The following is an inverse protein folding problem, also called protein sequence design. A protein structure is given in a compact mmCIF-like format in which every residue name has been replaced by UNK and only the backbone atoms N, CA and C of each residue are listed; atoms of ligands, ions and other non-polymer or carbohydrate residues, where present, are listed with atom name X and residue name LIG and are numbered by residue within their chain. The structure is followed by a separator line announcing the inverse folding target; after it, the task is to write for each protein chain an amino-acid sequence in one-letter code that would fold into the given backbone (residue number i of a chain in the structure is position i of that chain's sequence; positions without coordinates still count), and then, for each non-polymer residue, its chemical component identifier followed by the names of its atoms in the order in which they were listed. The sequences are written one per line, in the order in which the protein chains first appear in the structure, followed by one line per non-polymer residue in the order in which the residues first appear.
data_IF_267091433483
#
_entry.id   IF_267091433483
#
_cell.length_a   1.000
_cell.length_b   1.000
_cell.length_c   1.000
_cell.angle_alpha   90.00
_cell.angle_beta   90.00
_cell.angle_gamma   90.00
#
_symmetry.space_group_name_H-M   'P 1'
#
loop_
_entity.id
_entity.type
_entity.pdbx_description
1 polymer ?
#
# COMPACT_ATOMS: atom_id res chain seq x y z
N UNK A 1 50.52 -17.87 -24.59
CA UNK A 1 49.36 -18.66 -23.97
C UNK A 1 47.69 -17.52 -23.97
N UNK A 2 47.14 -17.08 -24.61
CA UNK A 2 46.38 -15.84 -24.75
C UNK A 2 44.69 -16.79 -25.52
N UNK A 3 45.03 -17.87 -25.86
CA UNK A 3 44.32 -18.50 -27.06
C UNK A 3 43.69 -19.90 -25.87
N UNK A 4 43.70 -20.37 -24.84
CA UNK A 4 42.60 -21.72 -24.15
C UNK A 4 42.08 -20.58 -23.20
N UNK A 5 42.61 -19.34 -22.81
CA UNK A 5 41.34 -19.00 -21.89
C UNK A 5 39.65 -18.46 -22.26
N UNK A 6 39.83 -18.27 -24.04
CA UNK A 6 38.61 -18.24 -24.40
C UNK A 6 37.43 -19.47 -24.60
N UNK A 7 37.94 -20.45 -24.24
CA UNK A 7 37.40 -21.59 -24.46
C UNK A 7 36.89 -21.92 -23.34
N UNK A 8 37.70 -21.71 -22.12
CA UNK A 8 37.04 -22.43 -21.07
C UNK A 8 35.73 -20.65 -20.29
N UNK A 9 35.55 -19.91 -20.66
CA UNK A 9 34.42 -18.73 -20.97
C UNK A 9 33.30 -18.95 -21.33
N UNK A 10 33.34 -19.81 -22.71
CA UNK A 10 32.24 -20.67 -23.77
C UNK A 10 31.66 -21.52 -22.70
N UNK A 11 31.96 -22.25 -22.14
CA UNK A 11 31.98 -23.60 -21.69
C UNK A 11 31.31 -23.68 -20.12
N UNK A 12 31.17 -22.44 -19.85
CA UNK A 12 30.11 -21.61 -18.37
C UNK A 12 29.07 -21.28 -18.73
N UNK A 13 28.84 -21.00 -19.85
CA UNK A 13 27.36 -20.13 -20.22
C UNK A 13 26.35 -20.81 -21.11
N UNK A 14 26.63 -22.11 -21.23
CA UNK A 14 25.44 -23.18 -21.42
C UNK A 14 25.31 -23.90 -20.22
N UNK A 15 25.16 -23.66 -19.13
CA UNK A 15 24.35 -24.29 -18.11
C UNK A 15 22.80 -23.63 -18.09
N UNK A 16 21.84 -24.11 -18.28
CA UNK A 16 20.81 -23.78 -18.20
C UNK A 16 20.31 -23.46 -16.58
N UNK A 17 19.47 -22.60 -16.24
CA UNK A 17 19.02 -23.01 -14.64
C UNK A 17 17.74 -23.33 -14.84
N UNK A 18 18.28 -24.68 -14.35
CA UNK A 18 17.45 -25.72 -14.14
C UNK A 18 16.08 -25.10 -13.02
N UNK A 19 14.72 -24.95 -14.12
CA UNK A 19 13.76 -24.78 -13.48
C UNK A 19 13.28 -25.43 -11.94
N UNK A 20 13.77 -25.09 -10.73
CA UNK A 20 13.57 -24.99 -9.43
C UNK A 20 11.76 -25.15 -9.28
N UNK A 21 11.24 -25.77 -10.18
CA UNK A 21 9.35 -25.91 -10.02
C UNK A 21 9.55 -26.05 -8.18
N UNK A 22 9.68 -25.54 -7.31
CA UNK A 22 9.44 -25.46 -6.05
C UNK A 22 8.15 -24.54 -5.80
N UNK A 23 7.14 -24.60 -6.61
CA UNK A 23 6.09 -24.44 -6.30
C UNK A 23 5.52 -24.75 -4.75
N UNK A 24 6.05 -23.81 -3.70
CA UNK A 24 5.57 -24.05 -2.70
C UNK A 24 3.70 -23.97 -3.28
N UNK A 25 3.79 -24.87 -3.22
CA UNK A 25 2.14 -25.83 -3.01
C UNK A 25 1.91 -25.56 -1.57
N UNK A 26 0.94 -24.03 -0.90
CA UNK A 26 0.61 -23.84 0.51
C UNK A 26 0.35 -25.58 1.24
N UNK A 27 1.25 -25.59 2.54
CA UNK A 27 1.10 -26.57 2.92
C UNK A 27 -0.58 -26.93 3.06
N UNK A 28 -1.20 -25.19 4.06
CA UNK A 28 -2.68 -25.60 3.89
C UNK A 28 -3.48 -26.14 3.13
N UNK A 29 -2.66 -25.81 1.45
CA UNK A 29 -3.66 -26.10 0.46
C UNK A 29 -3.61 -28.11 0.06
N UNK A 30 -2.57 -28.42 0.50
CA UNK A 30 -2.44 -29.89 0.24
C UNK A 30 -2.92 -30.39 1.52
N UNK A 31 -2.59 -30.03 2.63
CA UNK A 31 -3.43 -30.79 3.98
C UNK A 31 -5.05 -30.80 3.72
N UNK A 32 -5.46 -29.46 2.63
CA UNK A 32 -7.19 -29.59 2.70
C UNK A 32 -7.43 -30.19 1.53
N UNK A 33 -6.83 -30.17 0.75
CA UNK A 33 -7.01 -31.80 -0.65
C UNK A 33 -6.82 -33.10 -0.13
N UNK A 34 -5.75 -33.25 0.92
CA UNK A 34 -5.49 -34.60 1.25
C UNK A 34 -6.81 -34.73 2.24
N UNK A 35 -6.73 -33.51 3.02
CA UNK A 35 -8.26 -33.97 3.96
C UNK A 35 -9.73 -34.52 2.72
N UNK A 36 -9.66 -33.66 2.02
CA UNK A 36 -11.47 -33.38 1.08
C UNK A 36 -10.65 -35.00 0.64
N UNK A 37 -9.71 -35.56 0.20
CA UNK A 37 -9.40 -36.74 -0.73
C UNK A 37 -9.27 -38.00 0.06
N UNK A 38 -8.96 -37.82 1.98
CA UNK A 38 -9.43 -39.09 2.62
C UNK A 38 -10.87 -39.30 2.73
N UNK A 39 -11.65 -38.29 2.61
CA UNK A 39 -13.33 -37.94 3.03
C UNK A 39 -13.68 -38.66 1.35
N UNK A 40 -12.87 -38.30 0.09
CA UNK A 40 -13.76 -39.07 -1.11
C UNK A 40 -13.18 -40.53 -1.03
N UNK A 41 -12.37 -40.81 -0.79
CA UNK A 41 -11.35 -42.44 -0.36
C UNK A 41 -12.74 -42.81 0.46
N UNK A 42 -13.14 -42.77 1.58
CA UNK A 42 -13.88 -43.25 2.47
C UNK A 42 -15.05 -43.22 1.80
N UNK A 43 -15.58 -42.46 1.19
CA UNK A 43 -16.83 -42.58 0.55
C UNK A 43 -17.41 -43.52 -1.07
N UNK A 44 -16.11 -43.82 -1.45
CA UNK A 44 -16.30 -44.17 -2.46
C UNK A 44 -15.34 -45.97 -2.05
N UNK A 45 -14.82 -46.35 -1.65
CA UNK A 45 -14.42 -47.45 -0.72
C UNK A 45 -14.60 -47.82 0.52
N UNK A 46 -15.33 -47.26 1.37
CA UNK A 46 -15.88 -47.50 2.49
C UNK A 46 -14.85 -47.86 3.22
N UNK A 47 -15.37 -48.40 4.34
CA UNK A 47 -14.08 -49.29 5.49
C UNK A 47 -13.68 -50.78 5.26
N UNK A 48 -13.57 -50.77 3.54
CA UNK A 48 -13.43 -52.07 3.11
C UNK A 48 -11.53 -51.51 2.36
N UNK A 49 -10.82 -52.23 3.31
CA UNK A 49 -9.49 -52.77 3.26
C UNK A 49 -8.81 -52.07 1.52
N UNK A 50 -8.35 -51.59 0.94
CA UNK A 50 -7.89 -51.21 -0.28
C UNK A 50 -7.98 -52.61 -0.72
N UNK A 51 -8.50 -52.79 -1.74
CA UNK A 51 -8.50 -54.24 -2.49
C UNK A 51 -7.91 -53.72 -4.24
N UNK A 52 -6.58 -54.59 -4.55
CA UNK A 52 -6.11 -54.40 -5.85
C UNK A 52 -6.88 -54.19 -7.44
N UNK A 53 -8.17 -54.53 -6.96
CA UNK A 53 -9.05 -54.35 -7.88
C UNK A 53 -9.78 -53.31 -8.12
N UNK A 54 -9.70 -52.44 -9.56
CA UNK A 54 -10.30 -51.06 -9.41
C UNK A 54 -11.90 -51.49 -9.44
N UNK A 55 -12.93 -50.42 -8.05
CA UNK A 55 -14.22 -51.14 -8.06
C UNK A 55 -14.62 -50.36 -9.34
N UNK A 56 -15.21 -50.76 -9.83
CA UNK A 56 -16.33 -50.11 -10.83
C UNK A 56 -17.57 -49.35 -10.71
N UNK A 57 -17.57 -48.61 -9.39
CA UNK A 57 -18.63 -47.96 -9.05
C UNK A 57 -19.30 -47.55 -9.97
N UNK A 58 -18.63 -46.87 -11.10
CA UNK A 58 -18.88 -46.67 -12.52
C UNK A 58 -19.93 -47.57 -12.98
N UNK A 59 -19.47 -48.53 -13.42
CA UNK A 59 -20.39 -49.65 -14.29
C UNK A 59 -21.45 -50.07 -13.13
N UNK A 60 -21.59 -50.63 -11.90
CA UNK A 60 -22.58 -50.74 -11.17
C UNK A 60 -23.69 -49.62 -10.97
N UNK A 61 -23.20 -48.42 -10.75
CA UNK A 61 -24.09 -47.16 -10.71
C UNK A 61 -24.37 -46.83 -11.90
N UNK A 62 -24.06 -47.25 -12.96
CA UNK A 62 -24.81 -46.87 -14.42
C UNK A 62 -25.78 -48.71 -14.94
N UNK A 63 -25.44 -49.33 -14.29
CA UNK A 63 -26.49 -50.40 -14.11
C UNK A 63 -27.69 -50.12 -12.96
N UNK A 64 -27.73 -49.72 -11.97
CA UNK A 64 -28.66 -49.22 -11.29
C UNK A 64 -29.61 -48.25 -11.69
N UNK A 65 -28.72 -46.95 -12.40
CA UNK A 65 -29.36 -46.10 -13.03
C UNK A 65 -30.30 -46.83 -14.13
N UNK A 66 -29.36 -47.41 -15.15
CA UNK A 66 -30.58 -48.16 -16.33
C UNK A 66 -31.91 -48.71 -15.18
N UNK A 67 -31.39 -49.68 -14.43
CA UNK A 67 -32.45 -50.08 -13.52
C UNK A 67 -33.48 -49.47 -13.02
N UNK A 68 -33.28 -48.63 -12.44
CA UNK A 68 -33.83 -47.32 -12.10
C UNK A 68 -34.87 -46.62 -13.15
N UNK A 69 -33.63 -45.77 -14.23
CA UNK A 69 -34.93 -45.69 -15.49
C UNK A 69 -35.56 -46.35 -15.96
N UNK A 70 -35.29 -48.02 -16.13
CA UNK A 70 -36.18 -48.69 -16.89
C UNK A 70 -37.57 -49.06 -15.85
N UNK A 71 -37.55 -49.31 -14.44
CA UNK A 71 -38.59 -49.69 -13.89
C UNK A 71 -39.39 -47.85 -13.62
N UNK A 72 -38.45 -46.69 -13.65
CA UNK A 72 -39.18 -45.19 -13.86
C UNK A 72 -40.19 -45.06 -15.07
N UNK A 73 -39.65 -45.84 -16.23
CA UNK A 73 -40.62 -45.66 -17.49
C UNK A 73 -41.96 -46.56 -17.75
N UNK A 74 -41.17 -47.84 -17.01
CA UNK A 74 -42.48 -48.93 -16.91
C UNK A 74 -43.59 -48.63 -15.96
N UNK A 75 -43.66 -47.94 -14.97
CA UNK A 75 -44.08 -47.45 -13.53
C UNK A 75 -44.91 -45.88 -14.10
N UNK A 76 -46.00 -45.30 -14.89
CA UNK A 76 -45.62 -43.87 -14.63
C UNK A 76 -45.94 -43.41 -13.49
N UNK A 77 -46.45 -43.95 -12.37
CA UNK A 77 -46.50 -43.38 -10.71
C UNK A 77 -45.35 -43.19 -10.09
N UNK A 78 -43.99 -44.04 -10.52
CA UNK A 78 -43.09 -43.87 -10.51
C UNK A 78 -41.99 -42.39 -10.70
N UNK A 79 -41.98 -42.32 -12.25
CA UNK A 79 -41.82 -41.25 -13.34
C UNK A 79 -42.15 -39.77 -12.58
N UNK A 80 -43.73 -39.71 -12.31
CA UNK A 80 -44.41 -38.57 -11.64
C UNK A 80 -43.40 -38.56 -10.32
N UNK A 81 -43.47 -39.51 -9.26
CA UNK A 81 -42.67 -39.07 -8.27
C UNK A 81 -41.47 -39.32 -8.38
N UNK A 82 -39.93 -39.37 -9.31
CA UNK A 82 -38.75 -38.88 -9.73
C UNK A 82 -39.05 -37.06 -10.17
N UNK A 83 -39.87 -36.82 -10.83
CA UNK A 83 -40.09 -35.57 -11.07
C UNK A 83 -40.27 -34.49 -10.47
N UNK A 84 -41.39 -35.53 -9.33
CA UNK A 84 -42.03 -34.64 -8.35
C UNK A 84 -40.52 -34.32 -6.86
N UNK A 85 -39.75 -35.41 -6.40
CA UNK A 85 -38.74 -35.21 -6.21
C UNK A 85 -38.13 -34.05 -6.74
N UNK A 86 -37.50 -34.07 -7.81
CA UNK A 86 -36.91 -32.94 -8.63
C UNK A 86 -37.36 -31.43 -8.74
N UNK A 87 -38.55 -31.49 -8.26
CA UNK A 87 -39.64 -30.37 -7.93
C UNK A 87 -39.19 -30.31 -6.50
N UNK A 88 -39.52 -30.91 -5.85
CA UNK A 88 -39.81 -30.92 -4.25
C UNK A 88 -38.28 -30.39 -3.68
N UNK A 89 -37.27 -30.94 -4.82
CA UNK A 89 -35.78 -30.04 -3.90
C UNK A 89 -35.36 -29.01 -4.14
N UNK A 90 -35.96 -28.39 -5.41
CA UNK A 90 -36.49 -27.04 -5.74
C UNK A 90 -36.71 -26.58 -4.58
N UNK A 91 -37.92 -26.40 -4.21
CA UNK A 91 -38.46 -26.18 -3.44
C UNK A 91 -37.89 -26.30 -1.60
N UNK A 92 -37.08 -26.82 -1.64
CA UNK A 92 -36.43 -27.56 -0.55
C UNK A 92 -35.28 -26.80 -0.62
N UNK A 93 -34.70 -25.80 -1.82
CA UNK A 93 -33.64 -24.66 -1.85
C UNK A 93 -34.32 -23.35 -0.52
N UNK A 94 -33.39 -23.27 0.35
CA UNK A 94 -33.22 -22.12 1.05
C UNK A 94 -33.06 -20.62 0.30
N UNK A 95 -32.74 -20.51 -0.54
CA UNK A 95 -32.41 -19.80 -1.80
C UNK A 95 -34.18 -19.43 -2.54
N UNK A 96 -34.59 -20.67 -2.65
CA UNK A 96 -35.87 -20.44 -3.35
C UNK A 96 -37.11 -20.53 -2.43
N UNK A 97 -37.27 -20.32 -0.81
CA UNK A 97 -38.14 -20.04 0.02
C UNK A 97 -38.08 -18.26 0.49
N UNK A 98 -36.61 -17.77 0.36
CA UNK A 98 -36.76 -16.68 0.81
C UNK A 98 -36.95 -16.03 0.18
N UNK A 99 -37.10 -16.00 -1.53
CA UNK A 99 -38.08 -15.01 -1.88
C UNK A 99 -39.24 -15.09 -2.17
N UNK A 100 -40.32 -16.20 -2.00
CA UNK A 100 -41.46 -16.14 -2.33
C UNK A 100 -42.07 -15.92 -0.68
N UNK A 101 -41.76 -15.76 0.37
CA UNK A 101 -42.30 -15.94 1.81
C UNK A 101 -42.26 -14.61 2.28
N UNK A 102 -42.00 -13.77 2.28
CA UNK A 102 -42.57 -12.45 3.02
C UNK A 102 -43.73 -11.70 2.23
N UNK A 103 -44.99 -12.22 2.93
CA UNK A 103 -46.36 -11.51 2.86
C UNK A 103 -46.02 -9.91 2.82
N UNK A 104 -47.01 -9.35 2.31
CA UNK A 104 -47.12 -7.89 2.05
C UNK A 104 -47.49 -7.72 4.04
N UNK A 105 -47.74 -7.71 4.51
CA UNK A 105 -47.76 -7.32 6.18
C UNK A 105 -46.69 -7.29 6.81
N UNK A 106 -45.75 -8.35 6.12
CA UNK A 106 -44.53 -8.82 7.04
C UNK A 106 -43.39 -7.54 6.16
N UNK A 107 -44.01 -7.28 5.33
CA UNK A 107 -42.46 -6.31 4.18
C UNK A 107 -43.25 -4.74 4.64
N UNK A 108 -44.51 -4.86 5.24
CA UNK A 108 -44.87 -3.12 5.91
C UNK A 108 -44.23 -3.09 7.12
N UNK A 109 -44.34 -3.92 7.95
CA UNK A 109 -43.79 -4.18 9.68
C UNK A 109 -41.95 -4.26 9.10
N UNK A 110 -41.36 -4.95 8.04
CA UNK A 110 -40.35 -4.15 8.19
C UNK A 110 -39.58 -3.21 7.81
N UNK A 111 -40.41 -2.17 6.69
CA UNK A 111 -40.20 -1.06 6.37
C UNK A 111 -40.29 -0.30 7.94
N UNK A 112 -41.37 -0.20 7.90
CA UNK A 112 -41.65 0.11 9.49
C UNK A 112 -40.45 0.38 10.98
N UNK A 113 -40.03 -1.23 10.68
CA UNK A 113 -39.28 -1.34 11.78
C UNK A 113 -37.77 -0.91 11.60
N UNK A 114 -37.00 -0.68 10.32
CA UNK A 114 -36.31 0.07 9.81
C UNK A 114 -36.55 1.32 9.12
N UNK A 115 -37.48 1.70 9.48
CA UNK A 115 -38.06 3.33 8.93
C UNK A 115 -37.08 4.17 9.32
N UNK A 116 -36.35 4.26 10.92
CA UNK A 116 -35.23 5.00 11.39
C UNK A 116 -33.82 5.01 10.39
N UNK A 117 -33.57 3.75 10.09
CA UNK A 117 -32.80 2.75 9.07
C UNK A 117 -32.03 3.81 8.30
N UNK A 118 -33.74 3.65 7.41
CA UNK A 118 -33.48 4.06 6.31
C UNK A 118 -33.28 5.43 6.19
N UNK A 119 -34.36 6.00 6.85
CA UNK A 119 -34.31 7.93 7.16
C UNK A 119 -32.52 8.37 7.43
N UNK A 120 -31.81 8.11 8.01
CA UNK A 120 -30.83 8.05 9.03
C UNK A 120 -29.23 7.80 7.53
N UNK A 121 -29.87 6.31 6.49
CA UNK A 121 -29.03 6.50 5.10
C UNK A 121 -28.98 7.13 4.61
N UNK A 122 -30.73 7.97 4.19
CA UNK A 122 -30.99 8.50 3.29
C UNK A 122 -30.62 10.23 3.62
N UNK A 123 -30.37 10.64 4.91
CA UNK A 123 -29.69 11.93 5.23
C UNK A 123 -28.27 11.62 5.05
N UNK A 124 -27.35 10.56 5.48
CA UNK A 124 -25.85 9.98 5.17
C UNK A 124 -25.45 10.22 3.33
N UNK A 125 -26.09 10.05 3.04
CA UNK A 125 -26.75 9.64 1.48
C UNK A 125 -26.57 11.46 0.95
N UNK A 126 -27.69 12.16 1.43
CA UNK A 126 -27.80 13.37 1.48
C UNK A 126 -26.37 14.72 1.43
N UNK A 127 -26.07 14.43 2.43
CA UNK A 127 -24.63 14.76 2.57
C UNK A 127 -23.34 14.27 2.14
N UNK A 128 -23.05 13.04 1.97
CA UNK A 128 -22.49 12.49 0.66
C UNK A 128 -22.40 13.02 -1.15
N UNK A 129 -23.64 13.08 -1.08
CA UNK A 129 -23.81 13.93 -2.49
C UNK A 129 -23.58 15.43 -2.55
N UNK A 130 -23.99 16.29 -0.84
CA UNK A 130 -23.57 17.60 -0.76
C UNK A 130 -22.01 18.02 -1.13
N UNK A 131 -21.25 17.01 -0.52
CA UNK A 131 -19.86 17.28 -0.67
C UNK A 131 -19.05 16.65 -1.63
N UNK A 132 -19.53 15.89 -2.34
CA UNK A 132 -19.20 15.13 -3.83
C UNK A 132 -18.61 16.44 -4.40
N UNK A 133 -19.15 17.77 -4.48
CA UNK A 133 -18.56 18.76 -5.69
C UNK A 133 -17.36 19.29 -4.74
N UNK A 134 -17.13 19.34 -3.56
CA UNK A 134 -16.04 20.14 -3.12
C UNK A 134 -15.02 18.68 -3.24
N UNK A 135 -14.91 17.18 -3.35
CA UNK A 135 -13.75 16.97 -4.19
C UNK A 135 -13.26 17.41 -5.32
N UNK A 136 -14.18 17.87 -6.20
CA UNK A 136 -14.13 18.67 -7.64
C UNK A 136 -13.31 19.62 -7.65
N UNK A 137 -13.36 20.32 -6.89
CA UNK A 137 -13.18 21.83 -6.06
C UNK A 137 -12.03 22.46 -6.97
N UNK A 138 -11.67 23.91 -7.91
CA UNK A 138 -10.60 23.94 -7.98
C UNK A 138 -9.40 24.24 -7.42
N UNK A 139 -9.61 24.57 -5.94
CA UNK A 139 -8.45 24.81 -5.43
C UNK A 139 -7.72 23.44 -4.62
N UNK A 140 -8.51 22.34 -4.82
CA UNK A 140 -7.38 20.62 -5.13
C UNK A 140 -7.01 20.27 -6.19
N UNK A 141 -7.64 20.55 -6.77
CA UNK A 141 -6.69 20.52 -8.23
C UNK A 141 -5.61 20.99 -8.68
N UNK A 142 -5.91 22.32 -7.72
CA UNK A 142 -4.80 23.37 -7.95
C UNK A 142 -3.27 23.14 -7.20
N UNK A 143 -3.61 22.38 -6.42
CA UNK A 143 -2.64 21.80 -5.31
C UNK A 143 -0.97 21.62 -5.69
N UNK A 144 -1.53 20.81 -6.54
CA UNK A 144 0.37 20.65 -7.09
C UNK A 144 1.02 21.87 -8.18
N UNK A 145 0.19 22.60 -8.45
CA UNK A 145 0.66 24.23 -9.35
C UNK A 145 1.14 24.76 -7.96
N UNK A 146 0.41 25.19 -6.69
CA UNK A 146 1.02 25.37 -5.78
C UNK A 146 2.30 25.20 -4.83
N UNK A 147 1.85 23.71 -5.06
CA UNK A 147 3.28 23.09 -4.25
C UNK A 147 4.54 23.52 -5.03
N UNK A 148 4.29 23.24 -6.25
CA UNK A 148 5.76 23.47 -7.37
C UNK A 148 6.29 25.03 -6.65
N UNK A 149 5.43 26.33 -6.75
CA UNK A 149 5.37 27.46 -6.92
C UNK A 149 6.40 27.91 -4.78
N UNK A 150 5.74 26.63 -4.63
CA UNK A 150 6.09 26.90 -3.30
C UNK A 150 7.49 26.56 -2.92
N UNK A 151 7.64 25.51 -3.78
CA UNK A 151 8.87 24.68 -3.52
C UNK A 151 10.09 25.72 -4.43
N UNK A 152 9.61 26.27 -5.35
CA UNK A 152 10.52 26.97 -5.90
C UNK A 152 11.33 28.36 -5.22
N UNK A 153 9.73 29.25 -4.39
CA UNK A 153 10.19 30.29 -3.20
C UNK A 153 10.88 29.23 -1.92
N UNK A 154 10.69 28.12 -1.78
CA UNK A 154 11.69 28.22 -0.76
C UNK A 154 13.23 27.97 -0.83
N UNK A 155 13.38 27.63 -2.03
CA UNK A 155 14.62 27.27 -2.99
C UNK A 155 15.44 28.97 -2.97
N UNK A 156 14.13 29.90 -3.24
CA UNK A 156 14.65 31.64 -3.10
C UNK A 156 14.86 31.39 -2.08
N UNK A 157 14.49 31.45 -0.77
CA UNK A 157 14.31 31.94 0.25
C UNK A 157 15.65 31.15 1.25
N UNK A 158 15.42 29.95 1.17
CA UNK A 158 17.54 29.24 1.61
C UNK A 158 18.98 30.58 0.70
N UNK A 159 18.43 30.19 -0.25
CA UNK A 159 19.49 31.46 -1.15
C UNK A 159 19.91 32.83 -0.63
N UNK A 160 18.68 33.43 -0.32
CA UNK A 160 18.58 34.55 0.27
C UNK A 160 18.83 34.99 1.68
N UNK A 161 18.87 33.60 2.44
CA UNK A 161 19.35 33.50 4.01
C UNK A 161 21.16 33.33 3.77
N UNK A 162 20.89 32.63 2.65
CA UNK A 162 22.84 32.02 3.11
C UNK A 162 23.65 33.29 2.76
N UNK A 163 22.55 34.21 0.89
CA UNK A 163 23.14 35.48 1.13
C UNK A 163 23.26 37.02 2.16
N UNK A 164 22.30 36.67 2.68
CA UNK A 164 22.10 37.35 4.14
C UNK A 164 23.23 36.91 5.09
N UNK A 165 23.60 35.84 5.44
CA UNK A 165 24.15 35.60 6.31
C UNK A 165 25.82 36.05 6.20
N UNK A 166 26.09 35.38 4.72
CA UNK A 166 27.45 36.08 4.24
C UNK A 166 27.92 37.40 4.13
N UNK A 167 26.75 38.29 3.53
CA UNK A 167 26.79 39.56 3.83
C UNK A 167 27.15 40.20 4.72
N UNK A 168 25.74 40.18 6.07
CA UNK A 168 26.15 40.10 7.36
C UNK A 168 27.62 39.58 7.97
N UNK A 169 27.89 39.13 8.15
CA UNK A 169 29.46 38.35 8.08
C UNK A 169 30.62 39.16 7.83
N UNK A 170 30.42 39.61 6.30
CA UNK A 170 31.40 40.65 5.75
C UNK A 170 31.63 41.84 6.40
N UNK A 171 30.04 42.23 6.42
CA UNK A 171 29.91 43.82 7.11
C UNK A 171 30.77 43.91 8.87
N UNK A 172 30.58 42.58 9.40
CA UNK A 172 30.83 42.85 10.98
C UNK A 172 32.26 42.55 10.14
N UNK A 173 32.93 41.64 9.62
CA UNK A 173 34.55 41.65 9.49
C UNK A 173 34.87 43.07 9.09
N UNK A 174 34.23 43.77 8.25
CA UNK A 174 34.60 45.24 8.08
C UNK A 174 35.06 46.12 9.18
N UNK A 175 33.33 45.93 10.07
CA UNK A 175 33.59 46.44 11.19
C UNK A 175 34.89 46.22 12.39
N UNK A 176 35.15 45.31 12.39
CA UNK A 176 36.25 44.79 13.35
C UNK A 176 37.44 45.06 12.37
N UNK A 177 37.76 45.61 11.28
CA UNK A 177 39.22 45.90 10.69
C UNK A 177 38.96 47.17 11.22
N UNK A 178 38.00 48.07 10.10
CA UNK A 178 37.70 49.25 10.92
C UNK A 178 38.04 49.95 12.24
N UNK A 179 37.66 49.58 13.24
CA UNK A 179 37.59 49.64 14.85
C UNK A 179 39.15 49.52 15.29
N UNK A 180 40.08 48.24 14.84
CA UNK A 180 41.16 47.95 14.36
C UNK A 180 41.91 49.20 14.17
N UNK A 181 41.85 49.77 12.75
CA UNK A 181 42.73 50.49 12.39
C UNK A 181 42.59 51.90 12.97
N UNK A 182 41.57 52.55 13.47
CA UNK A 182 41.13 53.21 14.21
C UNK A 182 41.68 53.79 16.09
N UNK A 183 41.46 52.10 16.43
CA UNK A 183 42.07 51.84 17.58
C UNK A 183 43.82 51.97 17.09
N UNK A 184 44.79 51.86 16.40
CA UNK A 184 45.95 51.89 16.22
C UNK A 184 46.09 53.15 16.09
N UNK A 185 45.47 53.89 14.74
CA UNK A 185 45.53 55.29 14.82
C UNK A 185 45.66 55.98 16.12
N UNK A 186 44.44 55.97 16.88
CA UNK A 186 44.47 56.54 18.33
C UNK A 186 45.57 56.35 19.17
N UNK A 187 46.29 55.45 19.06
CA UNK A 187 47.39 54.76 19.81
C UNK A 187 48.38 55.43 18.53
N UNK A 188 48.65 55.47 17.51
CA UNK A 188 49.72 56.21 17.25
C UNK A 188 50.20 57.77 17.50
N UNK A 189 48.93 58.45 17.53
CA UNK A 189 48.58 60.05 17.67
C UNK A 189 48.96 60.09 19.25
N UNK A 190 48.40 59.64 20.27
CA UNK A 190 49.08 59.46 21.27
C UNK A 190 50.50 59.52 21.89
N UNK A 191 51.27 58.30 21.02
CA UNK A 191 52.48 57.79 20.42
C UNK A 191 53.08 59.30 20.75
N UNK A 192 53.01 59.47 19.50
CA UNK A 192 53.34 60.79 18.57
C UNK A 192 52.79 62.35 19.62
N UNK A 193 51.73 62.30 20.13
CA UNK A 193 51.89 63.85 21.50
C UNK A 193 53.38 63.49 22.39
N UNK A 194 52.87 61.83 22.98
CA UNK A 194 54.09 61.96 23.68
C UNK A 194 55.29 62.28 23.14
N UNK A 195 55.60 61.77 22.17
CA UNK A 195 57.62 61.69 21.68
C UNK A 195 57.47 63.68 21.32
N UNK A 196 56.62 64.13 21.14
CA UNK A 196 56.77 65.88 20.90
C UNK A 196 56.57 66.37 21.79
N UNK A 197 55.78 65.98 23.01
CA UNK A 197 55.93 66.35 24.27
C UNK A 197 57.44 66.61 25.16
N UNK A 198 58.20 65.15 24.81
CA UNK A 198 59.43 64.70 25.02
C UNK A 198 60.48 65.54 24.35
N UNK A 199 60.49 66.18 23.50
CA UNK A 199 61.20 66.84 22.25
C UNK A 199 60.99 68.42 22.65
N UNK A 200 59.51 68.65 23.46
CA UNK A 200 59.45 70.61 23.84
C UNK A 200 59.28 70.34 25.42
N UNK A 201 60.15 69.27 26.23
CA UNK A 201 60.55 69.19 27.11
C UNK A 201 61.64 69.92 27.22
N UNK A 202 61.71 71.48 27.89
CA UNK A 202 63.27 72.21 28.72
C UNK A 202 63.93 71.73 28.34
N UNK A 203 65.36 72.02 27.14
CA UNK A 203 66.32 71.33 27.38
C UNK A 203 66.30 71.52 28.99
N UNK A 204 66.87 70.55 29.96
CA UNK A 204 67.22 70.88 30.88
C UNK A 204 69.26 70.97 30.90
N UNK A 205 69.86 71.80 31.17
CA UNK A 205 71.62 71.55 31.13
C UNK A 205 72.10 72.13 29.56
N UNK A 206 71.72 73.62 29.53
CA UNK A 206 72.98 74.58 29.01
C UNK A 206 73.13 75.80 29.70
N UNK A 207 74.19 75.71 30.75
CA UNK A 207 74.28 76.81 31.51
C UNK A 207 74.95 77.54 31.14
N UNK A 208 74.05 79.19 30.68
CA UNK A 208 74.56 80.21 30.37
C UNK A 208 75.03 80.96 31.01
N UNK A 209 76.35 81.39 31.30
CA UNK A 209 76.80 82.15 32.30
C UNK A 209 78.00 81.29 33.65
#
# INVERSE_FOLDING_TARGET
MRCRAIEEEKKKKTSFPALSTKGKMDGSNIDHLDARLNVLEKHVYGERVRSNRPFKCNESLSRINTALANTANKRERVKILHKKIEDLLKYLDPQFTDYIAVPDAMKLEFILAEEDFLRSQAALLELVNNLQPLLDSSHIKAVPELATKVQRLSEIHIKQQDQNEELSAEVKRLFEEYNKMMFLLSKQFTQWDETLRKLEAPKQGQPIE
#
